data_IF_640550319494
#
_entry.id   IF_640550319494
#
_cell.length_a   1.000
_cell.length_b   1.000
_cell.length_c   1.000
_cell.angle_alpha   90.00
_cell.angle_beta   90.00
_cell.angle_gamma   90.00
#
_symmetry.space_group_name_H-M   'P 1'
#
loop_
_entity.id
_entity.type
_entity.pdbx_description
1 polymer ?
#
# COMPACT_ATOMS: atom_id res chain seq x y z
N UNK A 1 24.06 -4.29 -26.17
CA UNK A 1 23.05 -4.24 -25.63
C UNK A 1 22.46 -2.88 -25.62
N UNK A 2 21.46 -3.50 -25.49
CA UNK A 2 20.09 -2.32 -25.49
C UNK A 2 20.11 -1.84 -24.56
N UNK A 3 20.39 -0.63 -24.24
CA UNK A 3 20.33 0.22 -22.83
C UNK A 3 18.62 0.40 -22.81
N UNK A 4 17.85 -0.82 -22.18
CA UNK A 4 16.78 -0.96 -21.87
C UNK A 4 16.30 0.66 -20.87
N UNK A 5 16.10 1.97 -21.02
CA UNK A 5 15.65 2.48 -20.54
C UNK A 5 14.09 2.26 -19.80
N UNK A 6 13.79 2.24 -18.75
CA UNK A 6 12.45 1.73 -17.79
C UNK A 6 11.95 3.16 -18.58
N UNK A 7 10.42 2.86 -18.86
CA UNK A 7 9.73 3.52 -19.24
C UNK A 7 9.49 4.66 -17.74
N UNK A 8 8.82 6.00 -17.66
CA UNK A 8 8.24 6.45 -16.47
C UNK A 8 6.99 5.71 -15.52
N UNK A 9 6.12 5.12 -16.21
CA UNK A 9 5.25 4.28 -15.97
C UNK A 9 5.61 2.97 -15.07
N UNK A 10 6.74 1.90 -16.04
CA UNK A 10 7.34 0.99 -15.27
C UNK A 10 8.26 1.78 -14.03
N UNK A 11 8.71 2.68 -14.02
CA UNK A 11 9.31 3.09 -12.57
C UNK A 11 8.60 3.63 -11.62
N UNK A 12 7.31 3.71 -11.88
CA UNK A 12 6.59 4.20 -11.06
C UNK A 12 5.97 2.62 -10.22
N UNK A 13 6.11 1.75 -11.20
CA UNK A 13 5.46 0.37 -10.91
C UNK A 13 6.56 0.18 -9.82
N UNK A 14 7.34 0.26 -10.39
CA UNK A 14 8.77 -0.46 -9.83
C UNK A 14 8.74 0.08 -8.00
N UNK A 15 8.64 1.68 -7.97
CA UNK A 15 8.89 2.14 -6.46
C UNK A 15 7.46 1.96 -5.77
N UNK A 16 6.47 1.58 -6.78
CA UNK A 16 5.10 1.33 -5.80
C UNK A 16 5.32 0.13 -5.32
N UNK A 17 5.74 -0.84 -6.02
CA UNK A 17 6.06 -2.58 -5.46
C UNK A 17 7.02 -2.17 -4.09
N UNK A 18 8.04 -1.48 -4.52
CA UNK A 18 9.30 -1.41 -3.19
C UNK A 18 8.36 -0.78 -1.68
N UNK A 19 7.45 -0.30 -1.65
CA UNK A 19 6.82 0.82 -0.91
C UNK A 19 6.27 -0.15 -0.57
N UNK A 20 5.43 -0.72 -1.13
CA UNK A 20 4.59 -1.98 -0.70
C UNK A 20 5.21 -3.40 0.08
N UNK A 21 6.66 -3.31 -0.20
CA UNK A 21 7.17 -4.19 0.61
C UNK A 21 7.90 -3.58 1.90
N UNK A 22 8.19 -2.48 1.82
CA UNK A 22 8.41 -1.76 3.44
C UNK A 22 7.65 -1.98 3.82
N UNK A 23 6.34 -1.26 3.90
CA UNK A 23 5.34 -1.57 4.39
C UNK A 23 4.91 -2.85 4.77
N UNK A 24 4.81 -3.78 4.10
CA UNK A 24 5.25 -4.77 4.61
C UNK A 24 5.67 -5.82 5.91
N UNK A 25 7.14 -5.18 5.91
CA UNK A 25 8.12 -5.30 6.50
C UNK A 25 7.78 -4.76 7.92
N UNK A 26 7.53 -3.17 7.86
CA UNK A 26 7.15 -2.58 9.10
C UNK A 26 6.01 -3.38 9.95
N UNK A 27 5.06 -3.79 8.79
CA UNK A 27 3.77 -4.52 9.86
C UNK A 27 4.20 -5.77 9.95
N UNK A 28 5.35 -6.45 10.19
CA UNK A 28 6.30 -7.84 10.33
C UNK A 28 7.04 -7.13 11.96
N UNK A 29 6.92 -5.98 11.79
CA UNK A 29 8.24 -5.23 12.79
C UNK A 29 7.36 -5.10 14.20
N UNK A 30 6.12 -4.28 13.77
CA UNK A 30 4.93 -4.15 14.84
C UNK A 30 4.50 -5.64 15.19
N UNK A 31 4.76 -6.75 14.38
CA UNK A 31 4.31 -7.96 15.14
C UNK A 31 4.83 -8.42 16.03
N UNK A 32 6.21 -8.13 15.42
CA UNK A 32 7.32 -9.20 16.02
C UNK A 32 7.69 -8.37 17.70
N UNK A 33 8.11 -7.56 17.58
CA UNK A 33 8.58 -6.01 18.04
C UNK A 33 7.38 -5.62 19.70
N UNK A 34 6.12 -5.46 19.10
CA UNK A 34 4.77 -4.72 19.54
C UNK A 34 4.53 -3.40 18.89
N UNK A 35 3.77 -2.71 19.69
CA UNK A 35 2.99 -1.53 19.18
C UNK A 35 3.48 -0.36 20.03
N UNK A 36 4.70 -0.15 20.28
CA UNK A 36 5.53 0.62 20.66
C UNK A 36 4.96 2.06 19.96
N UNK A 37 5.96 3.50 20.01
CA UNK A 37 5.59 4.37 19.32
C UNK A 37 6.61 4.48 18.05
N UNK A 38 7.63 4.02 18.26
CA UNK A 38 8.79 3.97 16.97
C UNK A 38 8.49 2.82 16.18
N UNK A 39 8.16 1.36 16.56
CA UNK A 39 6.95 1.03 15.40
C UNK A 39 6.27 0.87 14.66
N UNK A 40 4.94 1.81 14.96
CA UNK A 40 3.75 2.29 14.61
C UNK A 40 4.34 3.67 14.05
N UNK A 41 5.16 4.68 14.70
CA UNK A 41 5.65 5.65 13.54
C UNK A 41 6.24 5.10 12.56
N UNK A 42 7.39 4.15 12.36
CA UNK A 42 7.26 3.40 10.98
C UNK A 42 7.16 2.68 10.11
N UNK A 43 5.73 1.93 10.69
CA UNK A 43 4.56 1.64 9.93
C UNK A 43 3.73 2.20 9.29
N UNK A 44 3.58 3.62 10.06
CA UNK A 44 2.48 5.03 9.28
C UNK A 44 3.77 5.67 8.34
N UNK A 45 4.98 5.93 8.86
CA UNK A 45 5.39 6.07 7.55
C UNK A 45 5.44 5.63 5.90
N UNK A 46 5.54 3.98 5.87
CA UNK A 46 5.46 3.52 4.87
C UNK A 46 3.92 3.41 3.96
N UNK A 47 3.20 3.10 5.14
CA UNK A 47 1.83 3.44 5.28
C UNK A 47 1.50 4.56 4.25
N UNK A 48 1.88 5.94 4.85
CA UNK A 48 2.28 6.68 3.95
C UNK A 48 2.72 7.44 2.67
N UNK A 49 3.84 6.62 2.33
CA UNK A 49 4.59 6.30 1.02
C UNK A 49 3.87 5.39 0.15
N UNK A 50 3.12 4.21 0.52
CA UNK A 50 2.15 3.82 -0.06
C UNK A 50 0.87 4.62 -0.81
N UNK A 51 0.52 5.16 0.22
CA UNK A 51 -0.76 6.24 -0.13
C UNK A 51 -0.55 7.36 -1.32
N UNK A 52 0.82 7.72 -1.16
CA UNK A 52 1.51 8.62 -2.28
C UNK A 52 1.37 7.92 -3.15
N UNK A 53 2.00 6.61 -3.58
CA UNK A 53 2.04 6.05 -4.88
C UNK A 53 0.73 5.78 -5.08
N UNK A 54 -0.41 5.56 -4.52
CA UNK A 54 -2.24 4.85 -5.07
C UNK A 54 -2.22 6.93 -5.78
N UNK A 55 -2.02 7.67 -4.88
CA UNK A 55 -2.61 8.48 -5.62
C UNK A 55 -1.76 9.07 -7.39
N UNK A 56 -0.68 9.09 -7.58
CA UNK A 56 0.33 9.23 -8.47
C UNK A 56 -0.22 7.97 -9.49
N UNK A 57 -0.79 6.82 -8.85
CA UNK A 57 -1.42 5.55 -9.88
C UNK A 57 -2.72 6.28 -10.55
N UNK A 58 -3.61 6.76 -9.82
CA UNK A 58 -4.59 7.49 -10.29
C UNK A 58 -4.09 8.79 -11.26
N UNK A 59 -2.93 9.41 -10.99
CA UNK A 59 -2.95 10.68 -11.76
C UNK A 59 -2.24 10.34 -13.07
N UNK A 60 -1.44 9.43 -13.29
CA UNK A 60 -1.35 8.69 -13.95
C UNK A 60 -2.31 7.95 -15.18
N UNK A 61 -3.45 8.15 -14.22
CA UNK A 61 -4.60 7.00 -15.27
C UNK A 61 -4.04 5.42 -15.18
N UNK A 62 -3.16 5.11 -14.34
CA UNK A 62 -3.50 3.69 -13.96
C UNK A 62 -4.59 3.11 -13.51
N UNK A 63 -5.06 3.62 -12.39
CA UNK A 63 -5.98 2.98 -11.93
C UNK A 63 -6.95 4.52 -11.28
N UNK A 64 -8.48 4.03 -11.33
CA UNK A 64 -9.92 5.00 -11.39
C UNK A 64 -9.98 4.95 -9.66
N UNK A 65 -10.23 5.89 -9.13
CA UNK A 65 -10.43 6.19 -7.72
C UNK A 65 -11.92 5.64 -7.33
N UNK A 66 -12.97 5.60 -8.20
CA UNK A 66 -13.93 5.47 -8.01
C UNK A 66 -14.33 3.78 -7.54
N UNK A 67 -13.40 3.20 -8.85
CA UNK A 67 -13.30 1.58 -8.63
C UNK A 67 -12.32 1.40 -7.26
N UNK A 68 -11.73 2.15 -6.79
CA UNK A 68 -10.58 2.02 -5.93
C UNK A 68 -11.71 1.74 -4.79
N UNK A 69 -12.21 2.72 -3.89
CA UNK A 69 -13.65 2.78 -3.39
C UNK A 69 -14.20 2.01 -3.27
N UNK A 70 -14.99 1.84 -4.12
CA UNK A 70 -16.11 0.24 -4.38
C UNK A 70 -15.43 -0.95 -4.05
N UNK A 71 -13.97 -0.94 -4.85
CA UNK A 71 -12.71 -2.71 -4.18
C UNK A 71 -12.79 -2.44 -2.49
N UNK A 72 -12.24 -1.22 -1.97
CA UNK A 72 -11.92 -1.21 -0.57
C UNK A 72 -13.29 -1.57 0.12
N UNK A 73 -14.43 -0.91 -0.27
CA UNK A 73 -15.88 -1.05 0.40
C UNK A 73 -16.14 -2.67 0.49
N UNK A 74 -15.91 -3.14 -0.59
CA UNK A 74 -16.35 -4.55 -0.89
C UNK A 74 -15.50 -5.27 -0.16
N UNK A 75 -14.06 -5.19 0.08
CA UNK A 75 -13.05 -6.06 0.56
C UNK A 75 -13.56 -5.58 2.66
N UNK A 76 -14.00 -4.51 2.55
CA UNK A 76 -14.58 -4.45 4.39
C UNK A 76 -15.47 -5.03 4.43
N UNK A 77 -16.49 -5.35 3.97
CA UNK A 77 -17.54 -6.19 3.86
C UNK A 77 -17.59 -7.38 3.82
N UNK A 78 -16.32 -7.93 2.81
CA UNK A 78 -16.02 -9.26 2.89
C UNK A 78 -15.47 -9.75 4.12
N UNK A 79 -14.50 -8.49 4.74
CA UNK A 79 -13.38 -8.88 6.27
C UNK A 79 -14.32 -9.01 7.42
N UNK A 80 -15.53 -7.99 7.57
CA UNK A 80 -16.83 -8.39 8.51
C UNK A 80 -17.47 -9.59 8.83
N UNK A 81 -17.50 -10.51 7.53
CA UNK A 81 -17.76 -12.30 7.37
C UNK A 81 -16.83 -12.90 7.65
N UNK A 82 -15.69 -12.57 7.37
CA UNK A 82 -13.76 -13.76 6.84
C UNK A 82 -13.25 -13.28 7.88
N UNK A 83 -13.24 -12.21 8.82
CA UNK A 83 -11.95 -12.31 9.46
C UNK A 83 -12.41 -12.14 11.27
N UNK A 84 -11.57 -11.99 12.39
CA UNK A 84 -11.89 -11.77 13.66
C UNK A 84 -11.56 -10.09 13.43
N UNK A 85 -11.70 -9.36 12.73
CA UNK A 85 -11.96 -7.72 12.77
C UNK A 85 -13.12 -6.95 13.51
N UNK A 86 -12.98 -6.43 14.57
CA UNK A 86 -13.79 -5.57 15.25
C UNK A 86 -14.58 -4.38 13.49
N UNK A 87 -15.15 -4.68 12.81
CA UNK A 87 -15.50 -3.89 11.86
C UNK A 87 -17.27 -3.22 11.86
N UNK A 88 -17.34 -2.08 12.25
CA UNK A 88 -19.01 -1.53 11.90
C UNK A 88 -18.99 -1.29 10.61
#
# INVERSE_FOLDING_TARGET
MNDVSIDEKEELLVIFMEECSEASVEASKVIRFGRNDEEIGSLAREVGDVLCMINLLEEYGLINRNQINKYALDKREKLKKWSNLNIS
#
